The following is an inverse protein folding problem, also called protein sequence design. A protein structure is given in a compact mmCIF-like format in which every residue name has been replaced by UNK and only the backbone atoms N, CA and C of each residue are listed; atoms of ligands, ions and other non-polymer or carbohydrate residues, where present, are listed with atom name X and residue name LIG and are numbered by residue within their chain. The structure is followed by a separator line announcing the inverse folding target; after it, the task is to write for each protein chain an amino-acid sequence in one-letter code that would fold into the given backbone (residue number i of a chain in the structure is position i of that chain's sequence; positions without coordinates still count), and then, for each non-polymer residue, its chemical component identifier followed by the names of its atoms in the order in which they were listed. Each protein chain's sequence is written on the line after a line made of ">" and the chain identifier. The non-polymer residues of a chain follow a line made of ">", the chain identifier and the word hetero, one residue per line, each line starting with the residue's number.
data_IF_817375158305
#
_entry.id   IF_817375158305
#
_cell.length_a   1.000
_cell.length_b   1.000
_cell.length_c   1.000
_cell.angle_alpha   90.00
_cell.angle_beta   90.00
_cell.angle_gamma   90.00
#
_symmetry.space_group_name_H-M   'P 1'
#
loop_
_entity.id
_entity.type
_entity.pdbx_description
1 polymer ?
#
# COMPACT_ATOMS: atom_id res chain seq x y z
N UNK A 1 -2.40 -46.26 14.57
CA UNK A 1 -1.06 -45.45 14.46
C UNK A 1 -1.73 -43.87 13.70
N UNK A 2 -1.65 -42.97 14.51
CA UNK A 2 -2.00 -41.73 14.16
C UNK A 2 -0.91 -40.77 13.74
N UNK A 3 -1.06 -40.21 12.52
CA UNK A 3 -0.14 -39.59 11.90
C UNK A 3 0.15 -38.09 12.73
N UNK A 4 1.54 -37.11 12.15
CA UNK A 4 1.46 -35.92 13.16
C UNK A 4 0.66 -35.12 12.93
N UNK A 5 0.94 -33.59 13.11
CA UNK A 5 0.01 -32.36 12.57
C UNK A 5 0.38 -31.93 11.29
N UNK A 6 1.15 -31.96 11.02
CA UNK A 6 1.94 -32.04 9.87
C UNK A 6 1.85 -33.02 8.82
N UNK A 7 1.36 -34.16 9.48
CA UNK A 7 1.32 -35.87 8.80
C UNK A 7 0.07 -35.85 7.43
N UNK A 8 -0.39 -35.86 7.01
CA UNK A 8 -1.73 -37.11 6.52
C UNK A 8 -1.10 -37.85 6.22
N UNK A 9 -2.54 -39.42 6.28
CA UNK A 9 -2.76 -40.60 6.19
C UNK A 9 -3.08 -40.43 4.60
N UNK A 10 -1.85 -41.53 3.24
CA UNK A 10 -2.47 -41.53 2.27
C UNK A 10 -2.91 -43.11 2.00
N UNK A 11 -3.29 -42.81 0.94
CA UNK A 11 -4.31 -44.60 0.58
C UNK A 11 -3.14 -45.80 0.63
N UNK A 12 -2.15 -45.91 0.91
CA UNK A 12 -1.50 -46.95 1.37
C UNK A 12 -1.04 -47.22 2.51
N UNK A 13 -1.95 -45.81 3.37
CA UNK A 13 -1.96 -45.91 4.74
C UNK A 13 -0.12 -45.55 5.75
N UNK A 14 0.59 -44.78 4.85
CA UNK A 14 1.53 -44.26 5.25
C UNK A 14 0.96 -42.88 5.41
N UNK A 15 2.12 -42.38 6.75
CA UNK A 15 2.02 -40.79 7.09
C UNK A 15 2.98 -40.13 5.81
N UNK A 16 2.42 -38.99 5.07
CA UNK A 16 2.94 -38.29 4.10
C UNK A 16 3.18 -36.85 4.29
N UNK A 17 4.47 -36.39 4.21
CA UNK A 17 4.07 -34.40 5.05
C UNK A 17 3.18 -33.67 4.18
N UNK A 18 2.45 -32.77 4.72
CA UNK A 18 1.72 -31.93 4.16
C UNK A 18 2.52 -30.98 3.10
N UNK A 19 2.20 -30.59 2.28
CA UNK A 19 3.17 -29.20 1.25
C UNK A 19 2.80 -27.78 1.81
N UNK A 20 4.15 -27.59 2.37
CA UNK A 20 3.68 -25.68 2.27
C UNK A 20 3.85 -24.99 1.49
N UNK A 21 3.25 -23.90 0.78
CA UNK A 21 3.63 -23.12 -0.09
C UNK A 21 5.40 -22.53 0.17
N UNK A 22 6.25 -22.64 -0.74
CA UNK A 22 7.60 -22.10 -0.69
C UNK A 22 7.99 -20.56 -0.33
N UNK A 23 9.14 -20.46 0.37
CA UNK A 23 8.97 -18.78 0.01
C UNK A 23 9.29 -18.24 -1.05
N UNK A 24 9.09 -17.51 -1.76
CA UNK A 24 9.31 -16.47 -2.68
C UNK A 24 8.86 -17.29 -4.35
N UNK A 25 8.03 -17.81 -4.03
CA UNK A 25 7.22 -18.75 -5.32
C UNK A 25 5.85 -18.32 -5.37
N UNK A 26 5.30 -17.73 -4.05
CA UNK A 26 3.60 -17.70 -4.04
C UNK A 26 2.78 -16.94 -2.88
N UNK A 27 3.33 -15.64 -3.41
CA UNK A 27 2.62 -14.22 -2.91
C UNK A 27 1.18 -14.44 -3.15
N UNK A 28 1.02 -15.11 -4.46
CA UNK A 28 -0.39 -15.19 -5.02
C UNK A 28 -0.86 -16.88 -4.70
N UNK A 29 -0.49 -17.21 -3.77
CA UNK A 29 -1.43 -18.66 -2.78
C UNK A 29 -1.05 -18.72 -1.95
N UNK A 30 -1.97 -19.86 -0.77
CA UNK A 30 -2.20 -19.80 0.21
C UNK A 30 -2.73 -21.10 0.38
N UNK A 31 -2.48 -21.92 1.86
CA UNK A 31 -2.91 -23.20 2.48
C UNK A 31 -3.32 -23.22 3.75
N UNK A 32 -4.78 -22.68 4.19
CA UNK A 32 -5.75 -22.89 5.60
C UNK A 32 -5.00 -24.07 6.28
N UNK A 33 -5.01 -25.09 5.72
CA UNK A 33 -5.45 -26.70 6.22
C UNK A 33 -4.04 -27.82 5.56
N UNK A 34 -3.73 -28.36 6.40
CA UNK A 34 -2.74 -29.59 6.18
C UNK A 34 -3.69 -30.59 5.16
N UNK A 35 -3.00 -31.14 4.31
CA UNK A 35 -4.04 -32.49 3.52
C UNK A 35 -3.57 -31.95 1.85
N UNK A 36 -3.59 -33.63 1.14
CA UNK A 36 -3.39 -33.46 -0.10
C UNK A 36 -3.34 -32.13 -0.76
N UNK A 37 -4.36 -31.30 -0.95
CA UNK A 37 -5.05 -30.22 -1.66
C UNK A 37 -3.40 -29.51 -2.14
N UNK A 38 -3.55 -28.76 -3.15
CA UNK A 38 -2.42 -28.24 -3.38
C UNK A 38 -2.57 -26.94 -3.21
N UNK A 39 -2.10 -25.79 -2.86
CA UNK A 39 -2.27 -24.03 -2.71
C UNK A 39 -3.11 -23.76 -3.42
N UNK A 40 -4.33 -22.90 -2.89
CA UNK A 40 -4.99 -21.80 -3.43
C UNK A 40 -4.74 -20.71 -3.46
N UNK A 41 -5.30 -20.09 -5.07
CA UNK A 41 -4.91 -18.53 -5.17
C UNK A 41 -5.33 -17.75 -4.15
N UNK A 42 -4.63 -17.08 -3.90
CA UNK A 42 -5.01 -15.64 -2.87
C UNK A 42 -6.45 -14.70 -3.47
N UNK A 43 -7.36 -14.38 -2.82
CA UNK A 43 -8.39 -13.36 -2.99
C UNK A 43 -7.61 -11.88 -3.47
N UNK A 44 -7.67 -11.55 -4.39
CA UNK A 44 -7.40 -10.06 -4.60
C UNK A 44 -8.37 -9.07 -4.22
N UNK A 45 -8.31 -8.35 -2.98
CA UNK A 45 -9.62 -7.59 -2.94
C UNK A 45 -9.46 -6.19 -4.32
N UNK A 46 -8.42 -5.76 -4.50
CA UNK A 46 -8.71 -4.79 -6.24
C UNK A 46 -9.52 -5.28 -7.00
N UNK A 47 -9.92 -6.45 -7.39
CA UNK A 47 -10.79 -6.63 -8.14
C UNK A 47 -12.28 -7.23 -8.15
N UNK A 48 -12.44 -7.06 -6.80
CA UNK A 48 -13.40 -6.48 -6.17
C UNK A 48 -13.85 -5.32 -6.22
N UNK A 49 -13.18 -4.27 -6.06
CA UNK A 49 -13.47 -3.08 -5.45
C UNK A 49 -13.29 -2.65 -4.12
N UNK A 50 -12.45 -3.57 -3.08
CA UNK A 50 -12.24 -3.92 -1.89
C UNK A 50 -10.96 -3.12 -1.45
N UNK A 51 -10.89 -2.68 -0.58
CA UNK A 51 -9.66 -2.59 0.18
C UNK A 51 -9.45 -3.29 1.04
N UNK A 52 -7.80 -3.84 0.42
CA UNK A 52 -7.02 -4.88 1.61
C UNK A 52 -6.59 -4.73 2.87
N UNK A 53 -6.96 -5.27 3.88
CA UNK A 53 -6.60 -5.28 4.63
C UNK A 53 -5.75 -6.39 5.49
N UNK A 54 -5.70 -7.52 4.78
CA UNK A 54 -4.54 -7.73 5.33
C UNK A 54 -3.92 -8.45 3.76
N UNK A 55 -1.93 -8.57 4.06
CA UNK A 55 -1.53 -9.45 2.65
C UNK A 55 -1.85 -10.91 2.63
N UNK A 56 -1.79 -11.68 1.76
CA UNK A 56 -1.88 -13.21 1.46
C UNK A 56 -0.51 -13.14 2.22
N UNK A 57 -0.69 -14.64 2.43
CA UNK A 57 0.76 -15.24 3.47
C UNK A 57 0.52 -16.60 2.86
N UNK A 58 1.38 -17.66 2.69
CA UNK A 58 1.88 -18.51 2.24
C UNK A 58 0.39 -20.11 3.28
N UNK A 59 -0.21 -19.42 4.47
CA UNK A 59 -1.02 -20.33 5.66
C UNK A 59 -2.33 -19.00 5.57
N UNK A 60 -2.26 -18.31 5.10
CA UNK A 60 -3.62 -17.59 4.82
C UNK A 60 -4.17 -16.63 4.23
N UNK A 61 -5.47 -16.44 3.25
CA UNK A 61 -5.68 -15.55 2.08
C UNK A 61 -5.91 -13.71 2.53
N UNK A 62 -6.13 -13.39 1.70
CA UNK A 62 -6.07 -11.97 1.91
C UNK A 62 -7.28 -11.60 2.70
N UNK A 63 -7.39 -11.14 3.56
CA UNK A 63 -8.32 -10.38 4.19
C UNK A 63 -9.20 -9.01 3.39
N UNK A 64 -10.38 -8.61 3.02
CA UNK A 64 -10.77 -8.06 1.96
C UNK A 64 -11.95 -6.75 3.06
N UNK A 65 -12.01 -5.69 3.38
CA UNK A 65 -12.91 -5.07 3.98
C UNK A 65 -13.92 -4.06 3.29
N UNK A 66 -13.56 -2.89 3.77
CA UNK A 66 -14.54 -1.74 2.84
C UNK A 66 -14.41 -1.84 1.25
N UNK A 67 -15.58 -0.87 0.66
CA UNK A 67 -15.45 -0.80 -1.00
C UNK A 67 -14.18 0.38 -1.05
N UNK A 68 -13.34 0.15 -2.23
CA UNK A 68 -12.72 1.49 -2.63
C UNK A 68 -13.29 3.06 -2.33
N UNK A 69 -12.66 4.27 -2.68
CA UNK A 69 -13.37 5.66 -2.76
C UNK A 69 -13.85 5.44 -4.55
N UNK A 70 -15.08 5.72 -4.32
CA UNK A 70 -15.78 5.85 -5.47
C UNK A 70 -16.45 4.74 -5.77
N UNK A 71 -16.69 3.79 -5.13
CA UNK A 71 -17.59 2.45 -4.75
C UNK A 71 -18.75 2.20 -3.94
N UNK A 72 -19.36 2.17 -3.66
CA UNK A 72 -20.50 2.45 -2.93
C UNK A 72 -21.24 0.82 -2.34
N UNK A 73 -21.52 0.60 -2.08
CA UNK A 73 -22.03 -0.79 -1.01
C UNK A 73 -23.33 -1.61 -1.72
N UNK A 74 -23.91 -1.91 -2.23
CA UNK A 74 -25.57 -2.74 -2.81
C UNK A 74 -25.78 -4.39 -2.55
N UNK A 75 -26.83 -4.59 -2.57
CA UNK A 75 -26.90 -5.90 -2.26
C UNK A 75 -27.29 -6.72 -3.77
N UNK A 76 -26.76 -7.84 -3.48
CA UNK A 76 -27.12 -8.57 -4.78
C UNK A 76 -28.64 -8.88 -4.55
N UNK A 77 -29.08 -8.82 -6.24
CA UNK A 77 -30.27 -8.89 -6.48
C UNK A 77 -30.65 -10.68 -6.27
N UNK A 78 -29.66 -11.46 -6.32
CA UNK A 78 -30.09 -12.99 -6.08
C UNK A 78 -30.51 -13.52 -4.77
N UNK A 79 -30.55 -12.64 -4.06
CA UNK A 79 -30.53 -12.91 -2.28
C UNK A 79 -29.94 -13.56 -1.38
N UNK A 80 -28.78 -13.66 -2.35
CA UNK A 80 -27.43 -13.54 -1.00
C UNK A 80 -27.07 -12.47 -0.25
N UNK A 81 -26.58 -12.51 0.94
CA UNK A 81 -26.30 -11.89 2.01
C UNK A 81 -24.95 -11.00 1.57
N UNK A 82 -24.27 -11.29 0.25
CA UNK A 82 -23.11 -10.61 -0.15
C UNK A 82 -23.75 -9.48 -1.23
N UNK A 83 -22.65 -8.89 -0.81
CA UNK A 83 -22.71 -6.98 -1.07
C UNK A 83 -21.42 -7.08 -1.88
N UNK A 84 -21.84 -6.03 -2.62
CA UNK A 84 -20.96 -5.78 -3.42
C UNK A 84 -20.32 -4.70 -3.75
N UNK A 85 -19.27 -3.82 -4.02
CA UNK A 85 -19.15 -2.93 -4.63
C UNK A 85 -19.30 -1.84 -5.90
N UNK A 86 -20.29 -1.28 -6.35
CA UNK A 86 -20.71 -0.67 -7.38
C UNK A 86 -20.15 0.88 -7.47
N UNK A 87 -19.97 1.14 -8.90
CA UNK A 87 -18.84 2.56 -9.60
C UNK A 87 -20.22 3.46 -8.92
N UNK A 88 -19.37 4.54 -8.23
CA UNK A 88 -20.20 5.56 -8.41
C UNK A 88 -20.10 6.10 -10.00
N UNK A 89 -21.46 6.32 -10.21
CA UNK A 89 -22.29 6.67 -11.79
C UNK A 89 -22.59 8.58 -11.76
N UNK A 90 -22.19 9.13 -12.64
CA UNK A 90 -22.94 10.64 -12.19
C UNK A 90 -24.58 10.15 -12.76
N UNK A 91 -24.91 8.94 -12.41
CA UNK A 91 -26.14 8.59 -12.37
C UNK A 91 -26.61 7.97 -11.46
N UNK A 92 -25.66 7.83 -10.15
CA UNK A 92 -26.06 7.52 -8.88
C UNK A 92 -26.61 7.97 -8.15
N UNK A 93 -27.75 7.75 -7.67
CA UNK A 93 -29.02 8.40 -6.92
C UNK A 93 -28.15 9.40 -5.68
N UNK A 94 -28.55 10.51 -5.50
CA UNK A 94 -27.65 11.59 -4.58
C UNK A 94 -28.29 10.92 -3.22
N UNK A 95 -29.33 9.58 -3.08
CA UNK A 95 -29.69 9.22 -1.81
C UNK A 95 -28.22 8.34 -0.88
N UNK A 96 -26.99 8.18 -1.98
CA UNK A 96 -25.98 7.38 -1.99
C UNK A 96 -25.17 8.24 -1.18
N UNK A 97 -24.42 8.60 0.12
CA UNK A 97 -24.14 9.74 0.61
C UNK A 97 -22.51 9.44 0.02
N UNK A 98 -21.87 7.83 0.09
CA UNK A 98 -20.60 7.34 -0.32
C UNK A 98 -20.41 8.08 -1.89
N UNK A 99 -21.56 8.18 -1.98
CA UNK A 99 -20.92 9.04 -3.64
C UNK A 99 -21.31 10.62 -3.92
N UNK A 100 -21.46 11.28 -3.06
CA UNK A 100 -21.22 12.44 -3.16
C UNK A 100 -20.21 12.92 -3.02
N UNK A 101 -20.23 13.67 -4.51
CA UNK A 101 -19.58 14.58 -4.48
C UNK A 101 -18.49 15.39 -3.40
N UNK A 102 -18.12 14.87 -2.72
CA UNK A 102 -16.94 15.70 -1.77
C UNK A 102 -15.85 16.31 -2.52
N UNK A 103 -15.80 17.94 -3.33
CA UNK A 103 -14.85 18.66 -3.64
C UNK A 103 -14.16 18.60 -2.57
N UNK A 104 -12.90 18.09 -2.22
CA UNK A 104 -12.06 18.06 -1.62
C UNK A 104 -10.89 17.12 -1.47
N UNK A 105 -9.98 17.62 -1.98
CA UNK A 105 -8.30 16.76 -2.47
C UNK A 105 -7.87 16.81 -0.71
N UNK A 106 -8.73 15.99 -0.12
CA UNK A 106 -8.08 15.27 1.45
C UNK A 106 -7.07 14.01 0.69
N UNK A 107 -5.74 14.16 0.35
CA UNK A 107 -4.60 13.38 0.71
C UNK A 107 -5.31 12.07 0.98
N UNK A 108 -5.34 11.02 0.35
CA UNK A 108 -5.40 9.97 0.69
C UNK A 108 -3.97 9.79 1.53
N UNK A 109 -3.96 9.50 2.73
CA UNK A 109 -3.12 9.52 3.40
C UNK A 109 -3.02 7.66 3.23
N UNK A 110 -2.26 7.10 1.53
CA UNK A 110 -2.31 6.02 1.99
C UNK A 110 -1.04 5.53 2.96
N UNK A 111 -2.08 4.53 3.78
CA UNK A 111 -1.15 3.78 4.56
C UNK A 111 -0.41 2.70 4.48
N UNK A 112 0.85 3.22 3.77
CA UNK A 112 2.11 2.28 3.43
C UNK A 112 1.79 0.93 4.35
N UNK A 113 1.68 -0.26 3.94
CA UNK A 113 1.61 -1.71 4.73
C UNK A 113 3.07 -1.49 5.25
N UNK A 114 2.99 -1.71 6.97
CA UNK A 114 3.76 -2.03 8.18
C UNK A 114 4.38 -3.02 7.74
N UNK A 115 5.86 -2.67 7.60
CA UNK A 115 7.27 -3.38 7.50
C UNK A 115 7.46 -4.09 9.03
N UNK A 116 8.05 -4.89 9.37
CA UNK A 116 8.12 -5.84 10.63
C UNK A 116 8.88 -4.73 11.39
N UNK A 117 9.25 -5.26 12.78
CA UNK A 117 9.45 -3.76 14.41
C UNK A 117 10.63 -4.36 14.17
N UNK A 118 11.79 -3.66 13.51
CA UNK A 118 13.37 -3.93 13.94
C UNK A 118 13.57 -2.05 13.86
N UNK A 119 13.12 -1.33 12.54
CA UNK A 119 14.01 -0.52 11.91
C UNK A 119 13.54 0.75 12.26
N UNK A 120 12.71 1.24 13.26
CA UNK A 120 12.22 2.72 13.34
C UNK A 120 13.27 3.67 13.99
N UNK A 121 14.35 3.21 13.99
CA UNK A 121 14.75 4.47 14.87
C UNK A 121 16.09 4.77 13.65
N UNK A 122 16.20 4.22 12.09
CA UNK A 122 17.36 5.02 11.97
C UNK A 122 16.52 5.84 10.59
N UNK A 123 15.39 5.27 10.54
CA UNK A 123 14.79 6.52 9.55
C UNK A 123 14.31 7.84 9.61
N UNK A 124 14.06 8.04 11.48
CA UNK A 124 13.14 9.70 11.44
C UNK A 124 14.19 10.62 11.12
N UNK A 125 15.55 10.17 11.21
CA UNK A 125 16.70 10.72 11.15
C UNK A 125 17.09 11.30 9.62
N UNK A 126 16.55 10.74 8.62
CA UNK A 126 16.46 11.26 7.16
C UNK A 126 15.67 11.91 6.74
N UNK A 127 14.32 11.98 7.44
CA UNK A 127 13.66 13.24 6.80
C UNK A 127 14.00 14.78 7.14
N UNK A 128 15.14 14.95 8.55
CA UNK A 128 14.86 16.31 8.98
C UNK A 128 16.38 16.41 8.83
N UNK A 129 17.58 15.98 8.01
CA UNK A 129 18.75 16.13 7.93
C UNK A 129 18.27 16.50 6.81
N UNK A 130 17.96 16.67 5.19
CA UNK A 130 16.69 16.82 4.08
C UNK A 130 16.65 18.27 4.21
N UNK A 131 15.60 18.21 4.96
CA UNK A 131 14.77 19.07 5.35
C UNK A 131 15.90 20.62 5.58
N UNK A 132 17.02 20.09 6.46
CA UNK A 132 18.42 20.93 6.75
C UNK A 132 18.97 21.26 6.19
N UNK A 133 19.56 20.40 4.87
CA UNK A 133 20.37 20.30 4.07
C UNK A 133 19.67 21.21 3.10
N UNK A 134 18.62 21.01 2.59
CA UNK A 134 17.39 21.90 1.75
C UNK A 134 17.90 23.31 2.05
N UNK A 135 17.67 23.60 3.34
CA UNK A 135 17.37 24.98 3.82
C UNK A 135 18.74 25.59 3.80
N UNK A 136 20.12 24.88 3.89
CA UNK A 136 21.29 25.26 3.98
C UNK A 136 21.90 25.71 2.57
N UNK A 137 21.02 24.93 1.45
CA UNK A 137 21.56 25.30 -0.16
C UNK A 137 21.20 26.68 -0.16
N UNK A 138 19.57 26.76 0.19
CA UNK A 138 18.79 27.79 0.32
C UNK A 138 19.35 28.93 0.29
N UNK A 139 20.17 28.95 1.86
CA UNK A 139 20.62 30.09 2.37
C UNK A 139 21.70 30.45 1.63
N UNK A 140 22.62 29.65 1.08
CA UNK A 140 23.98 29.46 0.73
C UNK A 140 23.54 30.28 -1.26
N UNK A 141 22.31 30.11 -1.93
CA UNK A 141 22.32 30.33 -2.89
C UNK A 141 22.06 31.99 -2.79
N UNK A 142 21.08 32.16 -2.16
CA UNK A 142 20.52 33.78 -1.52
C UNK A 142 22.21 34.19 -1.35
N UNK A 143 23.31 33.94 -0.57
CA UNK A 143 24.11 34.53 -0.38
C UNK A 143 24.78 34.67 -1.35
N UNK A 144 24.99 33.62 -2.41
CA UNK A 144 25.96 33.67 -3.64
C UNK A 144 25.35 34.77 -4.74
N UNK A 145 24.16 34.80 -4.36
CA UNK A 145 23.05 35.55 -5.58
C UNK A 145 23.70 36.69 -5.22
N UNK A 146 23.33 37.36 -3.83
CA UNK A 146 23.60 38.32 -2.92
C UNK A 146 25.07 39.02 -3.32
N UNK A 147 25.97 38.56 -3.27
CA UNK A 147 27.85 38.31 -3.65
C UNK A 147 27.63 38.52 -4.83
N UNK A 148 26.79 37.98 -5.61
CA UNK A 148 27.24 38.12 -7.00
C UNK A 148 26.90 39.56 -8.10
N UNK A 149 25.50 39.88 -7.26
CA UNK A 149 25.03 41.00 -7.85
C UNK A 149 25.56 42.06 -7.06
N UNK A 150 26.00 41.92 -5.88
CA UNK A 150 27.22 43.07 -4.74
C UNK A 150 28.26 43.26 -5.55
N UNK A 151 28.99 42.54 -6.33
CA UNK A 151 30.23 42.32 -7.41
C UNK A 151 29.79 43.25 -8.72
N UNK A 152 28.56 42.67 -8.83
CA UNK A 152 28.15 43.28 -10.29
C UNK A 152 28.02 44.83 -10.37
N UNK A 153 27.26 45.39 -9.03
CA UNK A 153 27.55 46.56 -8.76
C UNK A 153 28.69 47.37 -8.36
N UNK A 154 29.87 46.97 -8.35
CA UNK A 154 30.87 47.28 -8.33
C UNK A 154 31.35 47.41 -9.58
N UNK A 155 31.23 46.75 -10.69
CA UNK A 155 31.94 46.27 -11.87
C UNK A 155 31.75 47.91 -12.95
N UNK A 156 30.13 48.06 -12.68
CA UNK A 156 29.27 49.11 -13.38
C UNK A 156 29.46 50.54 -12.84
N UNK A 157 30.47 51.05 -11.71
CA UNK A 157 31.13 52.09 -10.91
C UNK A 157 32.19 52.46 -11.62
N UNK A 158 33.00 51.96 -12.62
CA UNK A 158 34.43 52.12 -12.92
C UNK A 158 34.20 52.32 -14.08
N UNK A 159 33.44 52.27 -15.31
CA UNK A 159 33.59 52.47 -16.41
C UNK A 159 33.19 53.75 -17.23
N UNK A 160 33.26 54.97 -16.36
CA UNK A 160 32.78 56.26 -16.26
C UNK A 160 33.36 57.13 -15.72
N UNK A 161 34.60 56.82 -16.31
CA UNK A 161 35.65 57.67 -15.56
C UNK A 161 37.24 57.91 -15.95
N UNK A 162 37.26 58.10 -17.24
CA UNK A 162 38.21 58.74 -18.41
C UNK A 162 37.66 58.90 -19.85
#
# INVERSE_FOLDING_TARGET
>A
MACQESEYLDDQKKCVPCRKCMPGQELSKFKDRWGHHGCKPCLSCTLINRLQKSNCTATADAVCGECLPGFYRKARISGQLEWECIPCTKQTPSSEPQCRCRSRPNLVKVAVPTVPPQDTALLALTSSALVIIVLVLLALSIIYCKRFWKSQCQQDGEAVGL
#
